data_IF_669464442605
#
_entry.id   IF_669464442605
#
_cell.length_a   1.000
_cell.length_b   1.000
_cell.length_c   1.000
_cell.angle_alpha   90.00
_cell.angle_beta   90.00
_cell.angle_gamma   90.00
#
_symmetry.space_group_name_H-M   'P 1'
#
loop_
_entity.id
_entity.type
_entity.pdbx_description
1 polymer ?
#
# COMPACT_ATOMS: atom_id res chain seq x y z
N UNK A 1 4.23 -0.84 14.37
CA UNK A 1 4.71 -0.22 13.43
C UNK A 1 5.05 -0.55 11.95
N UNK A 2 4.57 -1.12 11.42
CA UNK A 2 4.47 -1.96 10.41
C UNK A 2 3.46 -1.77 9.01
N UNK A 3 3.61 -1.56 8.52
CA UNK A 3 2.75 -1.51 7.33
C UNK A 3 3.04 -2.82 6.67
N UNK A 4 1.34 -3.16 6.41
CA UNK A 4 0.56 -4.75 5.97
C UNK A 4 -0.08 -4.74 5.03
N UNK A 5 -0.02 -5.47 4.01
CA UNK A 5 -1.14 -5.59 2.78
C UNK A 5 -2.18 -7.17 3.08
N UNK A 6 -3.14 -6.72 3.09
CA UNK A 6 -4.12 -7.76 3.39
C UNK A 6 -4.55 -8.23 1.55
N UNK A 7 -3.45 -9.00 0.75
CA UNK A 7 -4.17 -9.65 -0.76
C UNK A 7 -5.71 -9.98 -0.28
N UNK A 8 -6.34 -10.29 0.72
CA UNK A 8 -7.92 -11.11 1.02
C UNK A 8 -8.95 -9.76 0.33
N UNK A 9 -8.26 -8.13 0.74
CA UNK A 9 -9.08 -7.49 0.87
C UNK A 9 -8.72 -6.35 -0.83
N UNK A 10 -6.96 -6.73 -1.14
CA UNK A 10 -7.09 -6.35 -2.21
C UNK A 10 -7.89 -6.59 -3.87
N UNK A 11 -8.33 -6.14 -4.05
CA UNK A 11 -9.23 -6.40 -5.72
C UNK A 11 -8.50 -7.30 -6.44
N UNK A 12 -6.82 -6.13 -6.36
CA UNK A 12 -5.90 -6.90 -7.63
C UNK A 12 -6.69 -6.51 -9.15
N UNK A 13 -7.07 -5.61 -8.87
CA UNK A 13 -7.93 -5.18 -10.48
C UNK A 13 -7.22 -3.71 -11.01
N UNK A 14 -6.41 -2.82 -10.55
CA UNK A 14 -6.30 -1.77 -11.21
C UNK A 14 -4.61 -1.63 -10.13
N UNK A 15 -3.70 -0.21 -10.67
CA UNK A 15 -2.99 -0.05 -10.20
C UNK A 15 -3.02 0.71 -8.91
N UNK A 16 -2.49 0.22 -8.00
CA UNK A 16 -2.97 1.15 -6.51
C UNK A 16 -2.67 2.37 -6.18
N UNK A 17 -3.82 3.01 -6.23
CA UNK A 17 -3.87 4.64 -6.07
C UNK A 17 -3.10 5.32 -4.98
N UNK A 18 -2.46 3.62 -4.15
CA UNK A 18 -1.61 4.27 -2.87
C UNK A 18 -0.11 4.34 -3.00
N UNK A 19 -0.07 4.25 -4.37
CA UNK A 19 1.46 4.75 -5.19
C UNK A 19 1.45 5.95 -4.62
N UNK A 20 0.82 6.80 -5.72
CA UNK A 20 0.73 8.31 -5.54
C UNK A 20 0.95 8.73 -4.77
N UNK A 21 -0.44 8.51 -3.35
CA UNK A 21 -0.42 9.48 -1.71
C UNK A 21 1.22 8.65 -1.13
N UNK A 22 1.79 8.00 -1.99
CA UNK A 22 3.20 7.55 -1.08
C UNK A 22 4.49 8.67 -1.16
N UNK A 23 4.79 9.63 -0.05
CA UNK A 23 5.71 10.77 -0.31
C UNK A 23 6.80 10.08 -0.70
N UNK A 24 7.19 9.10 -0.09
CA UNK A 24 8.94 8.73 -0.39
C UNK A 24 8.55 7.24 -1.48
N UNK A 25 7.71 6.67 -2.41
CA UNK A 25 7.64 6.02 -3.25
C UNK A 25 8.05 4.41 -3.25
N UNK A 26 7.53 4.11 -1.12
CA UNK A 26 7.98 2.81 -1.03
C UNK A 26 6.99 2.06 -1.25
N UNK A 27 5.38 1.97 -2.25
CA UNK A 27 4.66 1.17 -2.66
C UNK A 27 4.91 0.61 -3.65
N UNK A 28 5.17 -0.40 -4.22
CA UNK A 28 5.25 -0.94 -5.47
C UNK A 28 4.41 -1.79 -5.96
N UNK A 29 3.97 -1.79 -7.30
CA UNK A 29 3.45 -2.79 -7.47
C UNK A 29 3.75 -3.63 -9.13
N UNK A 30 3.36 -5.27 -9.39
CA UNK A 30 3.54 -5.68 -10.53
C UNK A 30 2.24 -5.57 -11.39
N UNK A 31 2.35 -5.66 -12.55
CA UNK A 31 0.51 -5.93 -12.78
C UNK A 31 -0.51 -5.40 -12.23
N UNK A 32 -1.73 -5.90 -11.83
CA UNK A 32 -2.67 -5.63 -11.56
C UNK A 32 -2.81 -6.20 -9.66
N UNK A 33 -1.59 -6.76 -9.74
CA UNK A 33 -1.70 -7.79 -8.43
C UNK A 33 -1.42 -6.63 -6.89
N UNK A 34 -1.61 -7.24 -5.68
CA UNK A 34 -1.58 -6.87 -4.63
C UNK A 34 0.04 -5.96 -4.58
N UNK A 35 -0.27 -4.39 -3.59
CA UNK A 35 1.07 -3.42 -3.69
C UNK A 35 2.17 -4.75 -2.85
N UNK A 36 3.20 -4.18 -2.99
CA UNK A 36 4.57 -4.63 -2.30
C UNK A 36 4.97 -3.43 -1.60
N UNK A 37 5.76 -3.53 -0.14
CA UNK A 37 6.27 -2.58 0.47
C UNK A 37 7.48 -2.27 0.54
N UNK A 38 8.68 -1.42 0.46
CA UNK A 38 9.51 -1.22 0.63
C UNK A 38 10.05 -0.92 2.04
N UNK A 39 10.05 -1.76 2.88
CA UNK A 39 10.51 -1.25 4.74
C UNK A 39 11.60 0.02 4.66
N UNK A 40 12.41 -0.25 3.52
CA UNK A 40 13.75 0.68 4.03
C UNK A 40 13.27 1.92 3.53
N UNK A 41 12.45 2.24 2.68
CA UNK A 41 11.94 3.53 2.34
C UNK A 41 10.46 4.13 3.62
N UNK A 42 9.61 3.00 3.64
CA UNK A 42 8.72 3.23 4.72
C UNK A 42 8.90 4.36 5.95
N UNK A 43 8.24 5.35 5.55
CA UNK A 43 8.66 6.53 6.70
C UNK A 43 7.38 6.29 7.98
N UNK A 44 6.04 5.14 7.57
CA UNK A 44 5.47 4.51 8.47
C UNK A 44 4.33 5.68 8.22
N UNK A 45 3.97 6.75 7.69
CA UNK A 45 3.30 7.99 7.95
C UNK A 45 1.87 7.68 7.85
N UNK A 46 1.28 6.10 7.44
CA UNK A 46 -0.10 6.17 7.16
C UNK A 46 -1.02 6.24 6.44
N UNK A 47 -0.69 7.19 5.47
CA UNK A 47 -1.29 7.64 4.31
C UNK A 47 -1.75 7.33 3.16
N UNK A 48 -1.29 5.39 2.93
CA UNK A 48 -1.73 4.83 2.13
C UNK A 48 -3.04 3.99 2.70
N UNK A 49 -2.58 3.52 3.73
CA UNK A 49 -3.74 3.03 4.79
C UNK A 49 -4.78 3.85 5.34
N UNK A 50 -4.81 4.80 4.57
CA UNK A 50 -6.32 5.66 5.38
C UNK A 50 -6.35 6.04 4.01
N UNK A 51 -5.84 6.20 3.01
CA UNK A 51 -6.27 6.24 1.73
C UNK A 51 -6.98 4.95 0.65
N UNK A 52 -6.60 4.08 1.05
CA UNK A 52 -7.09 2.81 0.52
C UNK A 52 -8.43 2.51 1.03
N UNK A 53 -9.67 2.72 0.35
CA UNK A 53 -11.01 2.43 0.47
C UNK A 53 -11.60 1.14 0.94
N UNK A 54 -10.81 -0.15 0.55
CA UNK A 54 -10.80 -1.44 1.01
C UNK A 54 -9.85 -1.34 1.87
N UNK A 55 -9.71 -0.79 2.43
CA UNK A 55 -8.71 -1.07 4.16
C UNK A 55 -7.82 -2.42 3.94
N UNK A 56 -7.37 -2.44 2.45
CA UNK A 56 -6.26 -3.32 2.38
C UNK A 56 -4.59 -3.05 3.14
N UNK A 57 -4.70 -2.22 3.36
CA UNK A 57 -3.16 -1.51 3.99
C UNK A 57 -3.39 -0.65 5.03
N UNK A 58 -2.95 -2.22 5.98
CA UNK A 58 -2.70 -1.49 7.62
C UNK A 58 -1.47 -0.80 8.24
N UNK A 59 -1.77 -0.35 8.95
CA UNK A 59 -0.73 0.72 9.74
C UNK A 59 -0.26 -0.16 11.44
N UNK A 60 0.38 -1.36 11.41
CA UNK A 60 0.43 -1.38 12.90
C UNK A 60 1.59 -2.07 13.72
#
# INVERSE_FOLDING_TARGET
MRLTVNKQRCPADHKCPAMEVCPVGAIKQEGFNAPTIDYKKCIKCGKCATFCPMKALKLE
#
